data_IF_710066344019
#
_entry.id   IF_710066344019
#
_cell.length_a   1.000
_cell.length_b   1.000
_cell.length_c   1.000
_cell.angle_alpha   90.00
_cell.angle_beta   90.00
_cell.angle_gamma   90.00
#
_symmetry.space_group_name_H-M   'P 1'
#
loop_
_entity.id
_entity.type
_entity.pdbx_description
1 polymer ?
#
# COMPACT_ATOMS: atom_id res chain seq x y z
N UNK A 1 7.72 -28.61 -2.73
CA UNK A 1 6.83 -28.61 -3.98
C UNK A 1 5.37 -27.66 -3.70
N UNK A 2 4.90 -26.60 -4.63
CA UNK A 2 3.79 -25.68 -4.24
C UNK A 2 3.09 -26.85 -4.45
N UNK A 3 1.87 -26.72 -4.16
CA UNK A 3 0.64 -26.74 -4.03
C UNK A 3 -0.03 -26.31 -5.09
N UNK A 4 -0.84 -26.91 -6.15
CA UNK A 4 -2.03 -26.59 -7.08
C UNK A 4 -2.88 -26.41 -6.55
N UNK A 5 -3.69 -25.23 -7.19
CA UNK A 5 -5.13 -25.25 -6.63
C UNK A 5 -6.09 -26.15 -7.57
N UNK A 6 -7.03 -26.94 -6.90
CA UNK A 6 -7.97 -28.01 -7.24
C UNK A 6 -8.80 -27.21 -8.49
N UNK A 7 -9.17 -26.29 -8.39
CA UNK A 7 -9.89 -25.16 -9.29
C UNK A 7 -10.17 -23.93 -9.06
N UNK A 8 -9.13 -23.60 -10.37
CA UNK A 8 -8.89 -21.97 -10.69
C UNK A 8 -10.10 -21.18 -11.57
N UNK A 9 -10.18 -19.91 -11.11
CA UNK A 9 -11.34 -19.43 -12.13
C UNK A 9 -10.75 -19.24 -13.27
N UNK A 10 -12.12 -19.07 -14.77
CA UNK A 10 -11.33 -19.15 -16.20
C UNK A 10 -10.83 -17.56 -16.02
N UNK A 11 -11.56 -16.82 -15.36
CA UNK A 11 -10.75 -15.09 -15.42
C UNK A 11 -9.42 -14.88 -14.83
N UNK A 12 -9.15 -15.68 -13.82
CA UNK A 12 -8.05 -16.19 -13.41
C UNK A 12 -6.77 -16.82 -14.05
N UNK A 13 -7.12 -17.95 -14.36
CA UNK A 13 -6.39 -18.75 -15.57
C UNK A 13 -5.80 -17.43 -16.77
N UNK A 14 -6.81 -16.94 -17.69
CA UNK A 14 -6.53 -15.89 -19.01
C UNK A 14 -5.85 -14.62 -18.31
N UNK A 15 -5.80 -14.38 -16.58
CA UNK A 15 -5.03 -13.17 -16.59
C UNK A 15 -3.06 -13.78 -15.95
N UNK A 16 -3.42 -14.95 -15.52
CA UNK A 16 -2.11 -15.96 -14.86
C UNK A 16 -2.09 -17.21 -15.97
N UNK A 17 -1.45 -16.76 -16.95
CA UNK A 17 -1.06 -18.08 -17.87
C UNK A 17 -0.30 -19.03 -17.28
N UNK A 18 1.06 -18.17 -16.64
CA UNK A 18 2.41 -18.90 -16.56
C UNK A 18 1.63 -20.09 -14.77
N UNK A 19 0.99 -19.81 -13.97
CA UNK A 19 0.36 -20.60 -12.89
C UNK A 19 0.05 -21.79 -13.17
N UNK A 20 -0.53 -22.54 -14.99
CA UNK A 20 -0.74 -23.77 -14.56
C UNK A 20 0.54 -24.73 -14.75
N UNK A 21 1.91 -24.08 -14.91
CA UNK A 21 3.15 -25.03 -15.09
C UNK A 21 3.19 -25.83 -13.53
N UNK A 22 3.41 -26.44 -13.44
CA UNK A 22 3.89 -27.30 -12.14
C UNK A 22 5.51 -26.56 -11.90
N UNK A 23 6.10 -26.44 -12.67
CA UNK A 23 7.52 -26.36 -12.76
C UNK A 23 7.73 -24.56 -12.69
N UNK A 24 6.83 -23.30 -12.78
CA UNK A 24 6.76 -22.63 -12.58
C UNK A 24 6.66 -22.02 -11.12
N UNK A 25 8.24 -21.30 -10.55
CA UNK A 25 8.51 -20.41 -9.24
C UNK A 25 7.98 -19.27 -10.06
N UNK A 26 7.14 -18.93 -10.78
CA UNK A 26 7.26 -17.46 -11.25
C UNK A 26 6.23 -16.21 -10.32
N UNK A 27 6.97 -16.18 -8.81
CA UNK A 27 6.67 -15.02 -8.28
C UNK A 27 6.28 -14.23 -8.95
N UNK A 28 5.20 -13.21 -8.82
CA UNK A 28 4.70 -11.94 -9.59
C UNK A 28 5.57 -10.94 -8.83
N UNK A 29 6.52 -9.89 -9.51
CA UNK A 29 6.85 -8.66 -8.51
C UNK A 29 5.74 -7.68 -8.71
N UNK A 30 6.32 -6.95 -7.61
CA UNK A 30 4.84 -5.75 -7.48
C UNK A 30 5.06 -4.74 -9.06
N UNK A 31 6.16 -4.64 -9.52
CA UNK A 31 5.79 -4.03 -10.85
C UNK A 31 5.23 -4.61 -11.84
N UNK A 32 5.00 -5.96 -12.11
CA UNK A 32 4.50 -6.52 -13.18
C UNK A 32 2.90 -6.85 -12.75
N UNK A 33 2.64 -6.80 -11.79
CA UNK A 33 0.98 -6.68 -10.86
C UNK A 33 0.54 -5.31 -11.26
N UNK A 34 1.30 -4.01 -11.10
CA UNK A 34 1.22 -2.63 -11.72
C UNK A 34 0.55 -2.64 -12.75
N UNK A 35 1.34 -3.36 -13.48
CA UNK A 35 1.33 -3.42 -15.52
C UNK A 35 -0.16 -3.90 -15.70
N UNK A 36 -0.27 -4.63 -14.62
CA UNK A 36 -1.46 -5.75 -14.88
C UNK A 36 -2.71 -4.63 -14.32
N UNK A 37 -2.80 -3.55 -13.05
CA UNK A 37 -3.36 -2.86 -12.39
C UNK A 37 -3.62 -1.51 -12.85
N UNK A 38 -2.96 -0.80 -14.74
CA UNK A 38 -3.23 0.42 -14.56
C UNK A 38 -4.63 1.06 -14.66
N UNK A 39 -5.81 -0.06 -14.76
CA UNK A 39 -6.98 0.89 -15.26
C UNK A 39 -7.22 0.56 -13.81
N UNK A 40 -8.72 1.65 -13.75
CA UNK A 40 -9.17 1.12 -12.63
C UNK A 40 -10.24 0.09 -12.20
N UNK A 41 -10.08 0.00 -10.91
CA UNK A 41 -10.90 -1.78 -11.17
C UNK A 41 -12.47 -1.86 -11.32
N UNK A 42 -12.88 -2.49 -11.99
CA UNK A 42 -14.06 -2.39 -12.75
C UNK A 42 -14.99 -3.34 -11.42
N UNK A 43 -16.26 -2.32 -12.00
CA UNK A 43 -17.30 -3.03 -10.43
C UNK A 43 -18.75 -3.32 -11.15
N UNK A 44 -19.04 -3.12 -12.46
CA UNK A 44 -19.96 -3.47 -13.15
C UNK A 44 -20.48 -5.17 -13.32
N UNK A 45 -19.07 -6.08 -12.97
CA UNK A 45 -19.28 -7.94 -13.26
C UNK A 45 -19.27 -7.98 -11.67
N UNK A 46 -19.16 -7.21 -10.68
CA UNK A 46 -18.65 -8.06 -9.61
C UNK A 46 -20.04 -8.80 -8.57
N UNK A 47 -19.59 -9.52 -7.89
CA UNK A 47 -20.57 -10.47 -7.49
C UNK A 47 -21.38 -10.21 -6.12
N UNK A 48 -20.39 -9.67 -5.83
CA UNK A 48 -20.18 -9.34 -3.85
C UNK A 48 -20.38 -7.95 -3.93
N UNK A 49 -21.38 -7.32 -2.71
CA UNK A 49 -21.58 -5.96 -2.79
C UNK A 49 -20.03 -5.48 -1.56
N UNK A 50 -19.29 -6.46 -0.66
CA UNK A 50 -18.28 -5.80 -0.21
C UNK A 50 -17.21 -5.60 -1.48
N UNK A 51 -16.84 -6.48 -2.54
CA UNK A 51 -16.17 -5.83 -3.64
C UNK A 51 -16.28 -4.80 -4.25
N UNK A 52 -17.86 -4.80 -4.55
CA UNK A 52 -17.87 -3.15 -4.92
C UNK A 52 -17.60 -1.92 -4.36
N UNK A 53 -18.32 -2.07 -3.14
CA UNK A 53 -17.54 -0.82 -1.82
C UNK A 53 -15.78 -1.32 -2.10
N UNK A 54 -15.39 -2.03 -1.79
CA UNK A 54 -13.62 -2.06 -1.62
C UNK A 54 -13.08 -1.10 -3.28
N UNK A 55 -13.90 -1.44 -3.90
CA UNK A 55 -12.88 -1.13 -6.00
C UNK A 55 -13.80 0.42 -5.71
N UNK A 56 -14.90 0.94 -4.97
CA UNK A 56 -15.24 2.31 -5.40
C UNK A 56 -14.27 3.28 -4.40
N UNK A 57 -13.91 2.61 -3.44
CA UNK A 57 -13.25 3.49 -2.27
C UNK A 57 -11.93 3.05 -2.64
N UNK A 58 -11.22 2.15 -3.26
CA UNK A 58 -9.89 2.32 -3.82
C UNK A 58 -10.00 3.09 -4.80
N UNK A 59 -10.64 2.99 -6.26
CA UNK A 59 -10.49 3.46 -6.93
C UNK A 59 -10.56 5.01 -6.51
N UNK A 60 -11.85 5.42 -5.90
CA UNK A 60 -11.29 7.00 -5.72
C UNK A 60 -9.95 7.63 -5.02
N UNK A 61 -9.64 7.12 -3.82
CA UNK A 61 -8.38 7.22 -3.15
C UNK A 61 -7.28 7.00 -4.57
N UNK A 62 -7.09 6.42 -5.38
CA UNK A 62 -6.06 6.05 -6.34
C UNK A 62 -6.47 7.03 -7.43
N UNK A 63 -7.38 7.34 -7.91
CA UNK A 63 -7.74 8.41 -8.64
C UNK A 63 -6.99 10.20 -8.42
N UNK A 64 -7.25 10.17 -6.73
CA UNK A 64 -6.83 11.51 -5.59
C UNK A 64 -5.43 11.58 -6.14
N UNK A 65 -4.89 10.12 -5.47
CA UNK A 65 -3.41 10.15 -5.84
C UNK A 65 -2.64 10.20 -6.74
N UNK A 66 -3.14 10.00 -7.88
CA UNK A 66 -2.83 10.21 -9.36
C UNK A 66 -2.90 11.57 -9.94
N UNK A 67 -3.74 12.53 -9.37
CA UNK A 67 -4.37 13.91 -9.55
C UNK A 67 -3.04 14.81 -8.99
N UNK A 68 -2.73 14.76 -7.62
CA UNK A 68 -2.33 15.08 -6.82
C UNK A 68 -0.57 14.38 -7.57
N UNK A 69 -0.18 13.73 -8.05
CA UNK A 69 0.87 12.91 -8.67
C UNK A 69 1.18 13.78 -9.60
N UNK A 70 0.20 13.49 -10.45
CA UNK A 70 0.47 14.22 -11.98
C UNK A 70 0.58 16.06 -11.72
N UNK A 71 -0.16 16.59 -10.55
CA UNK A 71 -0.13 17.83 -10.65
C UNK A 71 1.30 18.24 -10.28
N UNK A 72 1.90 17.69 -9.56
CA UNK A 72 3.69 18.00 -8.67
C UNK A 72 4.16 17.52 -10.04
N UNK A 73 4.15 16.37 -10.83
CA UNK A 73 4.80 16.00 -11.65
C UNK A 73 5.10 17.04 -12.75
N UNK A 74 4.00 17.72 -13.37
CA UNK A 74 3.25 18.38 -14.35
C UNK A 74 4.12 20.16 -13.99
N UNK A 75 4.38 20.13 -13.11
CA UNK A 75 4.17 21.03 -12.02
C UNK A 75 6.00 21.43 -12.36
N UNK A 76 6.74 20.42 -11.75
CA UNK A 76 8.15 20.14 -11.63
C UNK A 76 8.63 20.19 -13.23
N UNK A 77 8.16 19.58 -13.77
CA UNK A 77 8.16 19.38 -15.46
C UNK A 77 8.09 21.10 -16.40
N UNK A 78 7.35 22.19 -15.76
CA UNK A 78 7.06 23.25 -15.93
C UNK A 78 8.27 24.17 -15.28
N UNK A 79 8.70 23.80 -14.17
CA UNK A 79 9.88 24.52 -13.70
C UNK A 79 10.83 23.97 -14.63
N UNK A 80 11.16 23.00 -14.76
CA UNK A 80 12.88 22.44 -15.66
C UNK A 80 12.70 23.12 -17.15
N UNK A 81 11.42 23.41 -17.60
CA UNK A 81 11.15 24.05 -18.88
C UNK A 81 11.35 25.61 -18.76
N UNK A 82 11.23 26.07 -17.78
CA UNK A 82 11.73 27.45 -18.01
C UNK A 82 13.10 27.80 -16.80
N UNK A 83 13.99 26.72 -17.10
CA UNK A 83 15.64 26.35 -16.73
C UNK A 83 16.02 26.82 -14.74
N UNK A 84 14.62 26.37 -14.32
CA UNK A 84 14.31 26.09 -12.86
C UNK A 84 14.59 24.76 -12.37
N UNK A 85 15.69 24.23 -11.80
CA UNK A 85 16.30 23.08 -11.28
C UNK A 85 15.65 23.21 -9.69
N UNK A 86 15.15 24.22 -9.03
CA UNK A 86 14.43 24.26 -7.59
C UNK A 86 13.84 23.35 -7.19
N UNK A 87 12.55 23.33 -8.13
CA UNK A 87 11.25 22.74 -7.62
C UNK A 87 11.25 21.30 -6.66
N UNK A 88 12.05 20.33 -7.67
CA UNK A 88 12.75 18.87 -7.30
C UNK A 88 13.56 19.59 -5.76
N UNK A 89 14.43 20.37 -5.07
CA UNK A 89 15.00 20.12 -3.59
C UNK A 89 14.34 21.05 -3.30
N UNK A 90 13.52 22.27 -3.80
CA UNK A 90 13.09 23.31 -2.58
C UNK A 90 11.46 23.66 -3.57
N UNK A 91 10.48 23.09 -2.72
CA UNK A 91 9.19 24.06 -3.25
C UNK A 91 8.97 25.31 -2.81
N UNK A 92 8.41 25.83 -3.09
CA UNK A 92 8.42 27.57 -2.79
C UNK A 92 7.18 27.08 -1.29
N UNK A 93 7.22 28.11 -0.66
CA UNK A 93 6.80 28.18 0.80
C UNK A 93 5.63 28.42 0.28
N UNK A 94 5.08 29.23 -0.70
CA UNK A 94 3.32 29.97 -0.85
C UNK A 94 2.51 28.54 -1.21
N UNK A 95 3.28 27.04 -1.74
CA UNK A 95 2.33 25.94 -2.03
C UNK A 95 2.27 25.17 -0.61
N UNK A 96 2.93 25.40 0.33
CA UNK A 96 2.39 24.99 2.06
C UNK A 96 1.61 25.90 2.24
N UNK A 97 1.62 27.40 1.93
CA UNK A 97 0.52 27.88 2.65
C UNK A 97 -0.81 27.16 2.57
N UNK A 98 -1.77 27.76 3.60
CA UNK A 98 -3.14 27.45 4.06
C UNK A 98 -3.88 28.05 2.31
N UNK A 99 -4.49 27.12 1.32
CA UNK A 99 -5.18 27.25 0.42
C UNK A 99 -5.79 28.48 0.15
N UNK A 100 -6.83 28.98 1.11
CA UNK A 100 -7.54 30.25 0.89
C UNK A 100 -6.54 31.24 1.06
N UNK A 101 -6.03 31.29 1.87
CA UNK A 101 -4.95 32.41 1.37
C UNK A 101 -4.09 32.39 0.12
N UNK A 102 -4.28 31.60 -0.96
CA UNK A 102 -3.25 31.68 -1.93
C UNK A 102 -4.39 31.86 -3.57
N UNK A 103 -5.91 31.78 -2.78
CA UNK A 103 -7.02 31.67 -3.38
C UNK A 103 -7.66 33.29 -4.25
N UNK A 104 -7.05 33.92 -5.07
CA UNK A 104 -7.16 35.22 -5.84
C UNK A 104 -8.82 35.60 -5.84
N UNK A 105 -9.92 34.65 -5.87
CA UNK A 105 -10.89 34.24 -5.81
C UNK A 105 -12.01 35.21 -4.42
N UNK A 106 -10.78 34.52 -3.31
CA UNK A 106 -11.44 34.98 -2.18
C UNK A 106 -10.79 36.79 -2.12
N UNK A 107 -9.98 36.88 -3.15
CA UNK A 107 -10.09 38.37 -2.67
C UNK A 107 -10.67 39.47 -4.35
N UNK A 108 -11.55 39.01 -4.26
CA UNK A 108 -12.37 39.82 -5.02
C UNK A 108 -11.86 40.15 -6.88
N UNK A 109 -11.04 39.04 -6.66
CA UNK A 109 -10.17 38.82 -8.73
C UNK A 109 -8.85 39.84 -8.23
N UNK A 110 -8.67 40.29 -7.18
CA UNK A 110 -7.46 41.03 -6.95
C UNK A 110 -6.48 40.30 -7.05
N UNK A 111 -4.76 40.69 -7.20
CA UNK A 111 -3.73 39.74 -6.74
C UNK A 111 -3.65 39.21 -5.16
N UNK A 112 -3.42 38.37 -5.19
CA UNK A 112 -3.54 37.44 -3.96
C UNK A 112 -2.04 38.13 -3.03
N UNK A 113 -2.50 38.53 -1.62
CA UNK A 113 -1.60 39.02 -0.68
C UNK A 113 -0.48 37.96 -1.00
N UNK A 114 0.63 38.82 -0.80
CA UNK A 114 2.42 38.40 -0.61
C UNK A 114 2.59 37.35 0.26
N UNK A 115 2.96 36.35 0.86
CA UNK A 115 3.08 35.63 1.80
C UNK A 115 3.93 36.67 2.91
N UNK A 116 3.82 36.75 4.05
CA UNK A 116 4.27 37.60 4.96
C UNK A 116 5.64 36.82 5.47
N UNK A 117 7.07 37.55 5.80
CA UNK A 117 8.17 37.12 6.33
C UNK A 117 7.86 36.11 7.78
N UNK A 118 7.29 36.54 8.15
CA UNK A 118 6.52 35.78 9.52
C UNK A 118 6.17 34.31 9.47
N UNK A 119 5.39 34.59 8.47
CA UNK A 119 4.70 33.37 8.09
C UNK A 119 6.10 32.12 6.86
N UNK A 120 6.33 33.22 5.99
CA UNK A 120 7.17 32.24 5.62
C UNK A 120 8.04 31.57 6.33
N UNK A 121 8.98 32.25 7.69
CA UNK A 121 10.09 31.70 8.13
C UNK A 121 9.48 30.44 9.23
N UNK A 122 7.93 30.89 9.87
CA UNK A 122 6.94 30.17 10.37
C UNK A 122 7.33 28.54 9.02
N UNK A 123 6.62 28.78 8.30
CA UNK A 123 6.64 27.14 6.87
C UNK A 123 7.48 26.56 6.85
N UNK A 124 9.04 27.68 6.50
CA UNK A 124 10.30 27.05 6.19
C UNK A 124 10.44 26.51 7.65
N UNK A 125 10.34 26.67 8.84
CA UNK A 125 10.68 26.19 10.49
C UNK A 125 10.41 24.56 10.37
N UNK A 126 8.72 24.67 9.95
CA UNK A 126 8.31 23.46 10.17
C UNK A 126 8.43 22.63 8.81
N UNK A 127 8.73 22.75 7.77
CA UNK A 127 9.12 21.94 6.54
C UNK A 127 10.82 21.44 7.12
N UNK A 128 11.58 22.36 7.15
CA UNK A 128 12.77 21.72 7.29
C UNK A 128 12.58 20.59 8.73
N UNK A 129 12.11 21.03 9.77
CA UNK A 129 12.18 20.12 11.05
C UNK A 129 11.51 18.43 10.46
N UNK A 130 10.30 18.81 9.59
CA UNK A 130 9.61 17.39 9.49
C UNK A 130 10.63 16.89 7.85
N UNK A 131 11.24 17.18 7.19
CA UNK A 131 12.54 16.94 6.59
C UNK A 131 13.68 16.20 7.29
N UNK A 132 13.84 17.19 8.34
CA UNK A 132 15.12 16.17 9.03
C UNK A 132 14.61 14.71 9.74
N UNK A 133 13.41 14.90 10.47
CA UNK A 133 12.91 13.98 11.29
C UNK A 133 12.50 12.60 10.91
N UNK A 134 12.57 12.79 9.44
CA UNK A 134 12.17 11.72 7.99
C UNK A 134 13.40 11.33 7.20
N UNK A 135 14.45 12.38 7.52
CA UNK A 135 15.54 12.22 6.33
C UNK A 135 14.82 12.32 5.12
N UNK A 136 14.45 12.95 4.35
CA UNK A 136 14.02 13.19 3.16
C UNK A 136 15.17 14.11 2.82
N UNK A 137 15.77 13.92 1.76
CA UNK A 137 16.75 14.94 0.82
C UNK A 137 16.21 15.93 0.01
N UNK A 138 14.78 16.16 -0.29
CA UNK A 138 13.94 16.88 -0.88
C UNK A 138 12.90 16.92 -0.78
N UNK A 139 12.29 17.87 -1.40
CA UNK A 139 10.42 18.55 -1.07
C UNK A 139 9.81 18.10 -1.55
N UNK A 140 10.09 17.18 -2.79
CA UNK A 140 9.15 16.15 -3.07
C UNK A 140 9.07 15.04 -2.38
N UNK A 141 9.72 14.14 -2.15
CA UNK A 141 9.76 12.85 -1.50
C UNK A 141 9.35 13.34 0.29
N UNK A 142 9.15 14.62 0.55
CA UNK A 142 8.66 15.26 1.51
C UNK A 142 7.03 15.19 1.63
N UNK A 143 6.50 15.49 0.42
CA UNK A 143 5.08 15.28 -0.27
C UNK A 143 4.54 14.22 -0.40
N UNK A 144 4.99 13.87 -1.58
CA UNK A 144 5.23 12.10 -2.05
C UNK A 144 4.76 11.53 -0.81
N UNK A 145 5.67 11.08 0.12
CA UNK A 145 5.52 10.28 1.17
C UNK A 145 4.24 10.36 2.32
N UNK A 146 3.73 11.95 2.25
CA UNK A 146 2.99 12.00 3.08
C UNK A 146 1.59 11.40 2.61
N UNK A 147 1.41 11.69 1.18
CA UNK A 147 0.63 11.42 0.43
C UNK A 147 0.44 9.77 0.35
N UNK A 148 1.80 8.81 0.15
CA UNK A 148 1.78 7.66 0.38
C UNK A 148 1.07 7.27 1.76
N UNK A 149 1.77 7.66 3.19
CA UNK A 149 0.82 7.69 3.84
C UNK A 149 -0.96 7.70 4.15
N UNK A 150 -1.47 8.74 3.48
CA UNK A 150 -2.77 8.85 3.59
C UNK A 150 -3.44 7.66 2.78
N UNK A 151 -2.53 7.48 1.39
CA UNK A 151 -2.98 5.68 0.65
C UNK A 151 -3.27 4.75 1.45
N UNK A 152 -1.40 4.60 2.23
CA UNK A 152 -1.39 3.23 3.13
C UNK A 152 -2.43 3.09 4.10
N UNK A 153 -2.92 4.16 4.40
CA UNK A 153 -3.49 3.67 5.62
C UNK A 153 -4.93 3.57 5.02
N UNK A 154 -5.62 4.46 4.13
CA UNK A 154 -6.73 4.08 3.54
C UNK A 154 -6.93 2.69 2.57
N UNK A 155 -6.05 2.23 1.94
CA UNK A 155 -6.02 1.15 1.60
C UNK A 155 -6.16 0.07 2.64
N UNK A 156 -5.58 0.09 3.93
CA UNK A 156 -5.73 -0.67 4.90
C UNK A 156 -6.80 -1.03 5.46
N UNK A 157 -7.40 0.35 5.65
CA UNK A 157 -8.70 0.63 6.32
C UNK A 157 -10.04 -0.18 5.51
N UNK A 158 -10.11 -0.01 4.02
CA UNK A 158 -11.19 -0.77 2.97
C UNK A 158 -10.54 -2.47 3.03
N UNK A 159 -9.41 -3.02 3.22
CA UNK A 159 -9.00 -3.95 3.65
C UNK A 159 -10.11 -4.53 4.52
N UNK A 160 -9.39 -4.17 5.95
CA UNK A 160 -10.64 -4.40 7.13
C UNK A 160 -12.11 -4.53 7.10
N UNK A 161 -12.18 -3.71 6.22
CA UNK A 161 -13.50 -3.46 5.67
C UNK A 161 -14.02 -4.58 4.73
N UNK A 162 -13.58 -4.75 4.02
CA UNK A 162 -13.84 -5.52 3.02
C UNK A 162 -14.10 -7.12 3.59
N UNK A 163 -13.18 -7.46 4.40
CA UNK A 163 -12.68 -8.86 5.37
C UNK A 163 -14.15 -8.88 6.14
N UNK A 164 -14.47 -7.93 7.19
CA UNK A 164 -15.52 -7.85 7.70
C UNK A 164 -16.96 -8.14 6.76
N UNK A 165 -16.81 -7.87 5.87
CA UNK A 165 -18.13 -7.37 5.28
C UNK A 165 -18.54 -9.08 3.92
N UNK A 166 -17.08 -9.18 3.86
CA UNK A 166 -17.17 -10.40 3.44
C UNK A 166 -17.71 -11.94 3.75
N UNK A 167 -17.26 -11.66 5.15
CA UNK A 167 -18.05 -12.94 6.58
C UNK A 167 -19.10 -12.78 6.67
N UNK A 168 -19.86 -11.51 6.43
CA UNK A 168 -21.28 -11.48 6.70
C UNK A 168 -21.85 -11.78 5.54
N UNK A 169 -21.39 -11.73 4.03
CA UNK A 169 -21.94 -11.41 2.73
C UNK A 169 -22.64 -13.31 2.53
N UNK A 170 -20.65 -13.70 2.52
CA UNK A 170 -20.53 -15.05 1.75
C UNK A 170 -20.41 -16.30 2.83
N UNK A 171 -20.27 -15.94 4.39
CA UNK A 171 -20.21 -16.80 5.06
C UNK A 171 -21.28 -16.62 6.31
N UNK A 172 -22.53 -15.68 6.19
CA UNK A 172 -23.13 -16.05 6.99
C UNK A 172 -22.81 -15.29 8.53
N UNK A 173 -21.55 -15.27 8.61
CA UNK A 173 -21.37 -14.49 9.90
C UNK A 173 -21.80 -13.01 10.88
N UNK A 174 -22.08 -13.07 12.03
CA UNK A 174 -23.07 -12.10 12.56
C UNK A 174 -22.29 -10.91 12.42
N UNK A 175 -22.83 -9.74 12.06
CA UNK A 175 -21.56 -8.73 12.38
C UNK A 175 -21.33 -7.97 12.84
N UNK A 176 -21.82 -8.23 14.31
CA UNK A 176 -20.92 -8.24 15.22
C UNK A 176 -19.73 -9.00 15.69
N UNK A 177 -19.83 -10.28 15.04
CA UNK A 177 -18.37 -11.27 15.64
C UNK A 177 -17.44 -11.30 14.31
N UNK A 178 -18.14 -10.56 13.21
CA UNK A 178 -17.38 -10.47 11.72
C UNK A 178 -16.18 -9.39 11.89
N UNK A 179 -17.13 -7.97 12.51
CA UNK A 179 -16.33 -6.80 13.09
C UNK A 179 -15.41 -7.38 14.61
N UNK A 180 -15.42 -8.31 15.17
CA UNK A 180 -15.18 -9.10 16.25
C UNK A 180 -13.41 -9.29 15.71
N UNK A 181 -13.43 -10.26 15.00
CA UNK A 181 -12.70 -10.93 14.22
C UNK A 181 -11.79 -10.03 13.33
N UNK A 182 -11.67 -8.79 13.10
CA UNK A 182 -11.14 -8.12 11.95
C UNK A 182 -10.43 -7.16 12.87
N UNK A 183 -10.83 -6.55 14.28
CA UNK A 183 -10.17 -5.54 15.14
C UNK A 183 -9.17 -6.36 16.03
N UNK A 184 -9.99 -7.16 16.78
CA UNK A 184 -9.25 -8.14 17.68
C UNK A 184 -7.95 -9.66 17.29
N UNK A 185 -8.02 -9.62 15.97
CA UNK A 185 -6.76 -10.59 15.21
C UNK A 185 -6.11 -9.00 14.40
N UNK A 186 -4.85 -9.63 13.92
CA UNK A 186 -4.36 -8.85 12.95
C UNK A 186 -4.61 -8.97 12.00
N UNK A 187 -5.47 -8.05 10.99
CA UNK A 187 -6.16 -8.17 9.36
C UNK A 187 -5.36 -9.45 8.63
N UNK A 188 -4.50 -9.79 8.36
CA UNK A 188 -3.63 -10.89 7.98
C UNK A 188 -4.12 -12.37 8.32
N UNK A 189 -4.18 -12.06 9.60
CA UNK A 189 -4.77 -13.77 9.96
C UNK A 189 -6.79 -13.64 9.42
N UNK A 190 -7.11 -12.31 10.09
CA UNK A 190 -8.10 -12.67 9.83
C UNK A 190 -8.93 -12.97 8.24
N UNK A 191 -7.90 -12.25 7.15
CA UNK A 191 -8.14 -12.54 6.04
C UNK A 191 -7.20 -13.83 5.22
N UNK A 192 -6.79 -14.48 6.46
CA UNK A 192 -6.16 -16.38 5.95
C UNK A 192 -7.30 -17.02 6.52
N UNK A 193 -7.48 -17.11 7.27
CA UNK A 193 -8.80 -17.82 7.74
C UNK A 193 -10.33 -17.24 7.37
N UNK A 194 -10.21 -15.99 6.40
CA UNK A 194 -11.55 -15.50 5.44
C UNK A 194 -11.75 -16.45 4.78
N UNK A 195 -10.32 -16.10 3.82
CA UNK A 195 -10.61 -16.93 2.36
C UNK A 195 -10.05 -18.31 3.05
N UNK A 196 -9.60 -19.08 3.56
CA UNK A 196 -9.88 -21.02 3.80
C UNK A 196 -11.22 -21.16 4.15
N UNK A 197 -12.09 -20.30 4.91
CA UNK A 197 -13.42 -20.84 4.78
C UNK A 197 -14.21 -20.27 3.65
N UNK A 198 -14.12 -19.29 3.29
CA UNK A 198 -14.81 -19.22 2.05
C UNK A 198 -14.06 -20.61 0.69
N UNK A 199 -12.60 -20.54 0.35
CA UNK A 199 -12.61 -21.57 -0.68
C UNK A 199 -10.73 -21.41 -0.10
N UNK A 200 -9.96 -22.99 0.25
CA UNK A 200 -8.83 -23.14 0.67
C UNK A 200 -7.63 -22.87 -0.69
N UNK A 201 -8.67 -22.88 -1.83
CA UNK A 201 -7.39 -22.75 -3.16
C UNK A 201 -7.23 -21.10 -3.12
N UNK A 202 -8.19 -20.13 -2.91
CA UNK A 202 -7.50 -18.54 -2.98
C UNK A 202 -6.47 -18.56 -1.90
N UNK A 203 -6.30 -19.28 -0.89
CA UNK A 203 -4.73 -19.02 0.12
C UNK A 203 -3.47 -19.98 -0.61
N UNK A 204 -4.28 -21.09 -1.70
CA UNK A 204 -2.71 -21.37 -2.24
C UNK A 204 -2.68 -20.23 -3.48
N UNK A 205 -3.64 -19.80 -4.45
CA UNK A 205 -3.56 -19.34 -5.48
C UNK A 205 -2.73 -18.18 -4.74
N UNK A 206 -2.91 -17.06 -3.92
CA UNK A 206 -2.08 -16.28 -3.28
C UNK A 206 -0.59 -16.18 -2.94
N UNK A 207 -0.23 -17.15 -1.96
CA UNK A 207 1.06 -17.73 -2.00
C UNK A 207 2.04 -18.07 -3.09
N UNK A 208 0.87 -19.11 -4.25
CA UNK A 208 1.88 -19.06 -5.25
C UNK A 208 2.06 -17.52 -6.46
N UNK A 209 0.97 -16.96 -6.14
CA UNK A 209 1.39 -15.98 -7.35
C UNK A 209 1.92 -14.51 -6.40
N UNK A 210 2.16 -14.61 -4.83
CA UNK A 210 2.59 -13.41 -4.36
C UNK A 210 3.53 -14.08 -3.05
N UNK A 211 4.25 -14.32 -3.62
CA UNK A 211 5.68 -14.91 -2.54
C UNK A 211 5.47 -13.92 -1.12
N UNK A 212 5.63 -14.83 0.04
CA UNK A 212 5.55 -14.20 1.35
C UNK A 212 4.20 -12.99 2.02
N UNK A 213 3.34 -13.28 0.84
CA UNK A 213 1.71 -12.49 0.73
C UNK A 213 1.58 -12.33 2.30
N UNK A 214 1.44 -12.91 3.37
CA UNK A 214 0.89 -12.93 4.07
C UNK A 214 2.12 -12.20 5.88
N UNK A 215 3.40 -12.98 5.64
CA UNK A 215 4.10 -11.67 6.02
C UNK A 215 4.24 -10.66 5.59
N UNK A 216 4.41 -10.45 3.99
CA UNK A 216 4.30 -8.90 3.83
C UNK A 216 3.28 -8.08 4.50
N UNK A 217 2.16 -8.57 4.17
CA UNK A 217 0.47 -8.22 5.52
C UNK A 217 0.89 -7.85 6.24
N UNK A 218 1.41 -8.63 7.50
CA UNK A 218 1.28 -8.79 8.92
C UNK A 218 2.65 -7.97 9.17
N UNK A 219 3.75 -7.72 8.40
CA UNK A 219 4.79 -6.31 8.46
C UNK A 219 4.14 -5.24 8.02
N UNK A 220 3.36 -5.34 7.25
CA UNK A 220 1.87 -4.09 6.56
C UNK A 220 1.54 -3.55 8.39
N UNK A 221 0.57 -4.72 8.36
CA UNK A 221 0.15 -4.22 9.84
C UNK A 221 0.26 -4.11 11.05
N UNK A 222 2.25 -4.37 11.46
CA UNK A 222 2.62 -3.47 12.20
C UNK A 222 3.16 -2.36 11.81
N UNK A 223 3.65 -2.14 10.54
CA UNK A 223 4.25 -0.50 10.39
C UNK A 223 3.15 0.60 10.44
N UNK A 224 1.74 -0.21 9.88
CA UNK A 224 0.40 0.90 9.84
C UNK A 224 0.14 1.44 11.38
N UNK A 225 0.42 0.15 12.69
CA UNK A 225 0.43 0.21 14.05
C UNK A 225 1.78 1.25 14.47
N UNK A 226 2.71 1.36 13.78
CA UNK A 226 3.62 2.22 14.43
C UNK A 226 3.85 3.76 13.47
N UNK A 227 2.84 3.71 12.42
CA UNK A 227 2.53 5.19 11.89
C UNK A 227 1.82 5.49 12.51
N UNK A 228 0.48 5.13 13.03
CA UNK A 228 -0.80 5.48 13.86
C UNK A 228 -0.13 5.56 15.65
N UNK A 229 0.54 4.87 16.58
CA UNK A 229 0.81 5.21 17.49
C UNK A 229 2.15 5.74 17.68
N UNK A 230 2.98 5.95 16.55
CA UNK A 230 4.71 6.26 16.99
C UNK A 230 5.21 7.28 15.85
N UNK A 231 4.45 7.78 15.15
CA UNK A 231 4.62 8.37 13.74
C UNK A 231 5.22 7.74 12.68
N UNK A 232 5.63 6.83 12.80
CA UNK A 232 6.71 6.11 12.07
C UNK A 232 7.89 5.84 12.02
N UNK A 233 8.48 6.79 13.59
CA UNK A 233 9.52 5.66 14.47
C UNK A 233 9.50 4.57 14.73
N UNK A 234 10.98 4.01 14.64
CA UNK A 234 10.79 2.47 14.95
C UNK A 234 11.10 2.30 16.71
N UNK A 235 10.55 1.56 17.15
CA UNK A 235 10.20 1.62 18.59
C UNK A 235 11.26 0.18 18.89
N UNK A 236 11.76 -0.31 20.47
CA UNK A 236 12.48 -1.63 20.20
C UNK A 236 10.99 -2.41 20.06
N UNK A 237 9.83 -2.60 20.44
CA UNK A 237 8.92 -2.89 20.48
C UNK A 237 8.27 -3.27 19.36
N UNK A 238 8.25 -2.72 18.24
CA UNK A 238 8.29 -2.69 16.50
C UNK A 238 9.40 -3.92 15.99
N UNK A 239 10.71 -3.93 16.30
CA UNK A 239 11.77 -4.35 16.29
C UNK A 239 11.44 -5.71 16.75
N UNK A 240 11.01 -6.05 18.02
CA UNK A 240 11.68 -6.70 18.77
C UNK A 240 9.64 -8.22 17.82
N UNK A 241 9.06 -7.26 17.18
CA UNK A 241 7.72 -8.19 17.04
C UNK A 241 8.37 -8.62 15.67
N UNK A 242 8.67 -7.70 14.87
CA UNK A 242 9.13 -8.26 13.35
C UNK A 242 10.45 -9.05 13.52
N UNK A 243 11.18 -9.12 14.78
CA UNK A 243 11.66 -10.37 14.53
C UNK A 243 11.50 -11.67 14.92
N UNK A 244 10.33 -11.29 16.39
CA UNK A 244 9.40 -12.58 16.25
C UNK A 244 8.72 -13.52 15.47
N UNK A 245 8.57 -12.79 14.46
CA UNK A 245 7.99 -12.83 13.39
C UNK A 245 8.65 -13.25 12.26
N UNK A 246 9.80 -13.74 12.64
CA UNK A 246 10.48 -13.58 11.17
C UNK A 246 10.62 -12.88 10.03
N UNK A 247 10.07 -11.61 9.94
CA UNK A 247 9.87 -10.84 8.87
C UNK A 247 11.09 -9.51 8.28
N UNK A 248 11.78 -9.98 9.45
CA UNK A 248 13.56 -9.28 9.46
C UNK A 248 14.56 -10.36 8.57
N UNK A 249 15.72 -9.89 7.92
CA UNK A 249 16.78 -10.57 7.32
C UNK A 249 18.06 -9.99 7.78
N UNK A 250 18.65 -10.69 8.18
CA UNK A 250 20.24 -9.52 8.02
C UNK A 250 20.63 -9.18 6.64
N UNK A 251 21.28 -8.15 6.69
CA UNK A 251 21.61 -7.51 5.33
C UNK A 251 23.22 -7.83 5.96
N UNK A 252 23.91 -7.85 4.61
CA UNK A 252 25.64 -8.40 4.57
C UNK A 252 26.25 -7.97 2.85
N UNK A 253 26.94 -7.06 3.24
CA UNK A 253 27.89 -6.93 2.17
C UNK A 253 29.49 -8.18 1.75
N UNK A 254 29.73 -8.22 0.90
CA UNK A 254 30.75 -9.18 1.12
C UNK A 254 31.99 -8.75 -0.06
N UNK A 255 33.12 -8.61 0.77
CA UNK A 255 34.42 -8.24 0.64
C UNK A 255 35.06 -8.88 -0.42
N UNK A 256 36.05 -8.50 -1.63
CA UNK A 256 36.79 -8.99 -2.18
C UNK A 256 37.95 -10.08 -1.75
N UNK A 257 37.87 -9.97 -0.39
CA UNK A 257 38.45 -11.40 0.40
C UNK A 257 37.27 -12.86 0.97
N UNK A 258 36.00 -11.97 0.45
CA UNK A 258 35.09 -13.16 0.92
C UNK A 258 34.18 -12.68 2.15
N UNK A 259 35.27 -11.84 3.18
CA UNK A 259 34.39 -11.61 4.50
C UNK A 259 32.97 -10.58 3.98
N UNK A 260 32.24 -10.98 5.37
CA UNK A 260 30.69 -10.70 5.15
C UNK A 260 30.93 -9.74 6.06
N UNK A 261 30.12 -8.24 5.38
CA UNK A 261 30.10 -7.37 6.24
C UNK A 261 28.88 -7.05 7.31
N UNK A 262 28.51 -7.15 8.03
CA UNK A 262 27.22 -6.76 8.39
C UNK A 262 26.23 -5.21 8.45
N UNK A 263 25.55 -4.70 7.52
CA UNK A 263 24.67 -3.64 7.09
C UNK A 263 23.89 -3.03 8.41
N UNK A 264 22.94 -4.10 8.57
CA UNK A 264 21.85 -4.08 9.75
C UNK A 264 20.45 -4.93 9.40
N UNK A 265 19.47 -4.91 9.53
CA UNK A 265 18.60 -5.98 9.01
C UNK A 265 17.18 -5.03 8.07
N UNK A 266 17.44 -5.84 7.37
CA UNK A 266 15.84 -5.64 5.96
C UNK A 266 14.91 -6.31 6.10
N UNK A 267 13.91 -5.71 5.37
CA UNK A 267 12.35 -6.60 5.17
C UNK A 267 12.91 -7.86 4.49
N UNK A 268 12.37 -8.82 4.67
CA UNK A 268 12.71 -10.42 4.31
C UNK A 268 12.30 -10.43 2.73
N UNK A 269 11.05 -9.95 2.03
CA UNK A 269 9.85 -10.01 1.42
C UNK A 269 9.60 -8.96 0.19
N UNK A 270 10.09 -7.66 0.66
CA UNK A 270 9.94 -6.74 -0.64
C UNK A 270 10.86 -6.05 -1.34
N UNK A 271 11.04 -5.43 -1.91
CA UNK A 271 12.34 -4.60 -2.42
C UNK A 271 12.97 -3.63 -1.68
N UNK A 272 12.27 -3.34 -0.25
CA UNK A 272 12.51 -2.40 0.59
C UNK A 272 14.14 -3.07 0.99
N UNK A 273 14.97 -2.28 0.63
CA UNK A 273 16.31 -2.99 0.95
C UNK A 273 17.17 -1.78 1.56
N UNK A 274 16.36 -0.83 2.53
CA UNK A 274 16.74 0.28 3.15
C UNK A 274 16.98 -0.31 4.87
N UNK A 275 17.63 -0.35 5.81
CA UNK A 275 18.12 -0.92 7.09
C UNK A 275 16.91 -0.44 7.88
N UNK A 276 16.49 -1.38 8.50
CA UNK A 276 15.52 -0.81 9.96
C UNK A 276 16.49 -0.58 11.46
N UNK A 277 16.09 0.86 11.93
CA UNK A 277 17.26 1.35 12.74
C UNK A 277 16.07 1.61 13.68
N UNK A 278 16.31 1.27 14.81
CA UNK A 278 15.86 1.92 16.36
C UNK A 278 15.99 3.62 16.30
N UNK A 279 14.76 4.07 16.87
CA UNK A 279 14.51 5.28 16.36
C UNK A 279 14.64 6.19 14.96
N UNK A 280 14.95 5.43 14.16
CA UNK A 280 14.76 6.05 12.76
C UNK A 280 13.37 6.47 12.25
N UNK A 281 13.06 6.55 10.67
CA UNK A 281 11.36 6.70 10.50
C UNK A 281 11.87 5.37 9.75
N UNK A 282 10.44 4.72 9.37
CA UNK A 282 10.53 3.89 8.18
C UNK A 282 9.55 4.69 7.17
N UNK A 283 9.92 5.15 5.46
CA UNK A 283 9.40 5.81 4.97
C UNK A 283 8.39 4.58 4.36
N UNK A 284 6.77 4.79 3.76
CA UNK A 284 5.77 4.48 3.60
C UNK A 284 6.26 4.57 2.04
N UNK A 285 6.88 4.81 1.05
CA UNK A 285 6.71 5.03 -0.36
C UNK A 285 6.98 3.98 -1.16
N UNK A 286 7.90 3.05 -0.86
CA UNK A 286 8.21 1.29 -1.65
C UNK A 286 7.08 0.30 -0.94
N UNK A 287 6.85 0.67 0.06
CA UNK A 287 5.83 -0.18 1.22
C UNK A 287 4.60 -0.12 0.39
N UNK A 288 4.22 1.28 0.48
CA UNK A 288 3.03 1.49 -0.03
C UNK A 288 2.52 0.93 -1.47
N UNK A 289 3.50 1.07 -2.42
CA UNK A 289 3.62 0.75 -4.03
C UNK A 289 3.13 -0.62 -4.08
N UNK A 290 4.40 -1.30 -2.98
CA UNK A 290 3.49 -3.17 -2.79
C UNK A 290 2.48 -3.47 -2.68
N UNK A 291 2.18 -2.64 -1.19
CA UNK A 291 0.43 -2.74 -0.69
C UNK A 291 -0.22 -2.51 -1.56
N UNK A 292 -0.69 -1.76 -2.03
CA UNK A 292 -1.78 -1.23 -2.38
C UNK A 292 -1.73 -2.21 -3.90
N UNK A 293 -0.45 -2.58 -4.62
CA UNK A 293 -0.91 -3.99 -5.43
C UNK A 293 -1.54 -5.23 -5.11
N UNK A 294 -0.97 -5.53 -3.95
CA UNK A 294 -0.98 -6.88 -3.36
C UNK A 294 -2.38 -6.52 -2.43
N UNK A 295 -3.04 -5.60 -1.91
CA UNK A 295 -4.27 -5.60 -1.61
C UNK A 295 -5.18 -5.73 -2.88
N UNK A 296 -4.84 -4.96 -3.73
CA UNK A 296 -5.66 -5.00 -5.21
C UNK A 296 -6.37 -6.66 -5.73
N UNK A 297 -5.15 -7.22 -5.67
CA UNK A 297 -4.67 -8.33 -6.26
C UNK A 297 -5.39 -9.61 -5.72
N UNK A 298 -5.04 -9.30 -4.37
CA UNK A 298 -5.86 -10.16 -3.27
C UNK A 298 -7.40 -10.27 -3.26
N UNK A 299 -7.37 -9.12 -3.34
CA UNK A 299 -9.30 -9.24 -2.97
C UNK A 299 -9.69 -9.27 -4.62
N UNK A 300 -9.31 -8.75 -5.73
CA UNK A 300 -9.75 -9.67 -7.16
C UNK A 300 -9.92 -10.96 -7.23
N UNK A 301 -8.90 -11.93 -6.42
CA UNK A 301 -8.67 -13.17 -6.47
C UNK A 301 -9.86 -13.53 -5.69
N UNK A 302 -9.88 -13.49 -4.50
CA UNK A 302 -11.15 -13.65 -3.63
C UNK A 302 -12.47 -13.61 -4.37
N UNK A 303 -12.69 -12.40 -5.03
CA UNK A 303 -13.60 -12.20 -5.37
C UNK A 303 -14.11 -13.43 -7.01
N UNK A 304 -12.87 -13.50 -7.62
CA UNK A 304 -13.11 -14.46 -8.63
C UNK A 304 -13.64 -16.27 -8.26
N UNK A 305 -13.13 -16.27 -6.88
CA UNK A 305 -13.41 -17.45 -6.05
C UNK A 305 -15.07 -17.58 -6.07
N UNK A 306 -15.24 -16.76 -5.56
CA UNK A 306 -16.42 -16.13 -4.52
C UNK A 306 -18.00 -16.64 -6.05
N UNK A 307 -17.44 -16.06 -7.05
CA UNK A 307 -17.96 -15.45 -8.29
C UNK A 307 -18.13 -17.02 -8.92
N UNK A 308 -16.89 -17.72 -8.97
CA UNK A 308 -17.12 -19.05 -9.64
C UNK A 308 -17.80 -20.28 -8.56
N UNK A 309 -18.51 -20.00 -7.80
CA UNK A 309 -19.13 -20.59 -6.49
C UNK A 309 -20.48 -20.52 -6.78
N UNK A 310 -20.60 -18.95 -7.05
CA UNK A 310 -22.53 -18.53 -7.34
C UNK A 310 -22.65 -19.24 -8.73
N UNK A 311 -22.14 -19.17 -9.15
CA UNK A 311 -22.44 -19.74 -10.95
C UNK A 311 -22.50 -21.07 -10.71
N UNK A 312 -21.66 -22.00 -9.91
CA UNK A 312 -21.97 -23.40 -9.95
C UNK A 312 -23.56 -23.68 -8.99
N UNK A 313 -23.71 -23.19 -7.57
CA UNK A 313 -24.72 -23.60 -7.10
C UNK A 313 -25.94 -22.91 -7.78
N UNK A 314 -25.84 -21.62 -9.05
CA UNK A 314 -27.12 -21.26 -9.77
C UNK A 314 -27.41 -22.39 -11.39
N UNK A 315 -26.37 -23.20 -11.35
CA UNK A 315 -26.46 -24.18 -12.33
C UNK A 315 -26.89 -25.40 -11.99
N UNK A 316 -26.86 -25.76 -10.81
CA UNK A 316 -27.79 -26.94 -10.28
C UNK A 316 -29.10 -26.86 -9.73
N UNK A 317 -30.02 -25.36 -10.06
CA UNK A 317 -31.46 -25.17 -9.79
C UNK A 317 -31.95 -25.14 -10.77
#
# INVERSE_FOLDING_TARGET
MGVVPSNIPEKLKGRYPEVECESSKSFLLAHSINELNKMPIQTSEASTSSFKVFAHEFNSVMLTAHLFENLLMLEDVRHENNGHDWFQIEIPEEYFRYPAENDPRNYGGQDTPRMSDEDRRAISAVVRKSKEMANYANDENFAKNNLHKLEFISIFSFLESFIENVQVEVLGVSREDASKSVRYASLPNAMEDTFEKIDPDINIFIKNILYDFYDFMKFSYLLRNLHSHNLGRVTQRFFDMCEKEGLLKDDYGIKEDGEKIFFGKIVRFTGYSRTIELDKYINLSDISFVFRNYARECIFIAEQYIEARVQVNSSQH
#
